data_IF_683458748612
#
_entry.id   IF_683458748612
#
_cell.length_a   1.000
_cell.length_b   1.000
_cell.length_c   1.000
_cell.angle_alpha   90.00
_cell.angle_beta   90.00
_cell.angle_gamma   90.00
#
_symmetry.space_group_name_H-M   'P 1'
#
loop_
_entity.id
_entity.type
_entity.pdbx_description
1 polymer ?
#
# COMPACT_ATOMS: atom_id res chain seq x y z
N UNK A 1 10.84 30.37 18.88
CA UNK A 1 11.27 30.48 17.47
C UNK A 1 11.67 29.12 17.07
N UNK A 2 12.63 28.17 17.30
CA UNK A 2 12.61 27.02 17.38
C UNK A 2 11.88 25.72 17.32
N UNK A 3 10.43 26.04 17.95
CA UNK A 3 9.39 25.13 17.80
C UNK A 3 8.88 26.18 15.78
N UNK A 4 9.20 26.83 15.86
CA UNK A 4 8.37 27.32 14.31
C UNK A 4 9.24 26.88 13.05
N UNK A 5 10.79 27.07 13.59
CA UNK A 5 11.71 26.05 12.26
C UNK A 5 11.37 24.65 12.40
N UNK A 6 11.37 24.21 13.12
CA UNK A 6 11.37 22.73 13.16
C UNK A 6 10.03 22.43 12.32
N UNK A 7 8.38 23.01 12.85
CA UNK A 7 7.53 22.87 11.98
C UNK A 7 7.63 23.41 10.23
N UNK A 8 8.18 24.53 10.49
CA UNK A 8 8.46 24.84 8.93
C UNK A 8 8.87 24.05 8.23
N UNK A 9 10.54 23.47 8.62
CA UNK A 9 11.61 22.00 8.07
C UNK A 9 9.98 21.25 7.62
N UNK A 10 9.53 20.56 8.47
CA UNK A 10 8.63 19.49 8.63
C UNK A 10 7.35 19.52 7.97
N UNK A 11 6.96 20.88 7.69
CA UNK A 11 6.05 21.64 6.44
C UNK A 11 6.43 21.11 5.31
N UNK A 12 7.67 21.55 4.64
CA UNK A 12 8.11 21.75 3.88
C UNK A 12 8.85 20.25 3.22
N UNK A 13 8.92 18.99 4.09
CA UNK A 13 9.41 17.87 3.66
C UNK A 13 7.69 17.60 3.38
N UNK A 14 7.19 17.54 3.95
CA UNK A 14 5.31 17.14 3.87
C UNK A 14 4.75 17.29 2.28
N UNK A 15 5.41 18.54 2.20
CA UNK A 15 4.66 19.27 0.83
C UNK A 15 5.60 18.37 -0.23
N UNK A 16 6.67 18.68 -0.27
CA UNK A 16 7.68 17.76 -1.24
C UNK A 16 7.62 16.33 -1.37
N UNK A 17 6.91 15.24 -0.10
CA UNK A 17 6.74 14.19 -0.35
C UNK A 17 5.08 14.09 -1.00
N UNK A 18 4.40 15.05 -1.00
CA UNK A 18 3.07 15.25 -1.46
C UNK A 18 3.24 15.47 -2.90
N UNK A 19 3.77 16.73 -3.06
CA UNK A 19 4.34 16.57 -4.86
C UNK A 19 4.61 15.40 -5.46
N UNK A 20 5.56 14.53 -5.11
CA UNK A 20 5.52 13.54 -5.62
C UNK A 20 5.08 12.34 -5.86
N UNK A 21 3.94 12.23 -4.95
CA UNK A 21 2.97 11.31 -4.60
C UNK A 21 1.76 11.25 -5.06
N UNK A 22 1.79 12.77 -4.39
CA UNK A 22 -0.15 13.22 -4.76
C UNK A 22 -0.55 13.59 -5.83
N UNK A 23 -0.26 13.90 -7.10
CA UNK A 23 -0.72 14.47 -8.35
C UNK A 23 -1.42 13.92 -8.52
N UNK A 24 -2.50 14.60 -8.89
CA UNK A 24 -4.00 14.24 -8.82
C UNK A 24 -4.91 13.91 -8.28
N UNK A 25 -4.26 13.88 -6.89
CA UNK A 25 -4.88 14.05 -5.75
C UNK A 25 -5.65 15.49 -5.01
N UNK A 26 -6.87 16.10 -5.38
CA UNK A 26 -7.01 17.44 -4.92
C UNK A 26 -7.08 17.66 -4.01
N UNK A 27 -7.72 16.77 -3.11
CA UNK A 27 -8.08 16.94 -1.51
C UNK A 27 -6.62 16.96 -0.60
N UNK A 28 -6.14 16.03 -1.10
CA UNK A 28 -4.87 15.92 -0.64
C UNK A 28 -3.62 16.97 -0.51
N UNK A 29 -3.55 17.50 -1.74
CA UNK A 29 -2.77 18.97 -2.32
C UNK A 29 -3.52 20.27 -1.17
N UNK A 30 -4.72 20.30 -1.16
CA UNK A 30 -5.46 21.03 -0.76
C UNK A 30 -5.46 21.42 0.97
N UNK A 31 -5.11 19.67 1.34
CA UNK A 31 -4.84 19.83 2.90
C UNK A 31 -3.78 20.19 3.07
N UNK A 32 -2.62 19.97 2.23
CA UNK A 32 -1.12 20.61 2.45
C UNK A 32 -1.30 22.60 2.10
N UNK A 33 -1.92 22.29 0.88
CA UNK A 33 -2.61 23.77 0.88
C UNK A 33 -2.74 24.91 2.36
N UNK A 34 -3.55 24.68 2.79
CA UNK A 34 -4.25 24.94 3.92
C UNK A 34 -3.11 24.70 5.44
N UNK A 35 -2.75 23.97 5.63
CA UNK A 35 -1.46 23.97 6.16
C UNK A 35 -0.11 24.78 5.85
N UNK A 36 0.05 25.02 4.67
CA UNK A 36 1.06 25.94 4.25
C UNK A 36 0.26 27.49 5.28
N UNK A 37 -0.77 27.65 4.24
CA UNK A 37 -1.32 29.08 4.45
C UNK A 37 -1.62 29.12 6.47
N UNK A 38 -1.83 28.24 7.05
CA UNK A 38 -1.70 28.65 8.52
C UNK A 38 0.00 28.72 9.16
N UNK A 39 1.10 28.14 8.22
CA UNK A 39 2.14 28.28 8.64
C UNK A 39 2.76 29.74 8.28
N UNK A 40 2.24 30.29 7.35
CA UNK A 40 1.90 31.76 7.09
C UNK A 40 1.67 32.58 8.11
N UNK A 41 0.71 32.32 8.74
CA UNK A 41 -0.26 33.40 9.38
C UNK A 41 0.00 33.31 10.63
N UNK A 42 1.43 32.09 10.93
CA UNK A 42 2.17 31.81 12.12
C UNK A 42 3.40 32.92 12.27
N UNK A 43 4.60 32.85 11.10
CA UNK A 43 4.84 33.45 10.88
C UNK A 43 4.66 35.07 11.10
N UNK A 44 3.77 35.18 10.38
CA UNK A 44 3.44 37.04 10.72
C UNK A 44 2.83 37.14 12.21
N UNK A 45 2.37 36.41 12.77
CA UNK A 45 1.61 36.32 14.53
C UNK A 45 3.40 36.61 15.06
N UNK A 46 4.52 36.08 14.86
CA UNK A 46 5.81 35.88 15.44
C UNK A 46 6.71 36.89 14.93
N UNK A 47 5.79 37.91 14.12
CA UNK A 47 7.00 38.59 13.12
C UNK A 47 7.95 39.61 14.07
N UNK A 48 7.65 39.93 15.22
CA UNK A 48 8.70 40.42 16.57
C UNK A 48 9.70 39.43 16.76
N UNK A 49 9.74 38.24 16.84
CA UNK A 49 10.63 37.66 17.80
C UNK A 49 11.54 36.81 16.52
N UNK A 50 10.98 36.62 15.46
CA UNK A 50 11.98 36.23 13.99
C UNK A 50 12.50 37.17 13.44
N UNK A 51 13.92 37.10 13.05
CA UNK A 51 14.85 37.72 13.18
C UNK A 51 14.71 38.30 11.05
N UNK A 52 14.57 39.72 11.36
CA UNK A 52 13.72 40.24 9.59
C UNK A 52 14.17 39.08 8.30
N UNK A 53 16.06 38.88 8.10
CA UNK A 53 16.47 38.43 7.36
C UNK A 53 15.62 36.68 7.03
N UNK A 54 15.95 36.30 8.56
CA UNK A 54 15.36 34.80 8.62
C UNK A 54 13.64 34.93 8.03
N UNK A 55 12.69 35.96 8.12
CA UNK A 55 11.58 35.73 8.45
C UNK A 55 10.93 35.96 6.33
N UNK A 56 12.06 36.32 5.72
CA UNK A 56 12.03 36.62 4.41
C UNK A 56 12.19 35.88 3.50
N UNK A 57 13.19 34.81 4.86
CA UNK A 57 14.04 33.45 3.51
C UNK A 57 12.26 32.61 3.79
N UNK A 58 11.68 32.03 4.71
CA UNK A 58 10.48 31.57 5.35
C UNK A 58 9.51 31.89 4.80
N UNK A 59 8.86 33.37 4.71
CA UNK A 59 8.11 34.13 3.49
C UNK A 59 8.29 33.69 1.93
N UNK A 60 9.16 33.77 1.26
CA UNK A 60 9.57 33.41 0.20
C UNK A 60 9.68 31.62 -0.41
N UNK A 61 9.89 30.75 1.16
CA UNK A 61 9.88 29.71 1.05
C UNK A 61 8.61 28.94 1.07
N UNK A 62 7.60 29.53 1.93
CA UNK A 62 5.64 29.72 1.94
C UNK A 62 5.60 29.70 0.89
N UNK A 63 5.65 31.23 -0.09
CA UNK A 63 5.29 31.00 -1.50
C UNK A 63 5.61 30.23 -2.68
N UNK A 64 7.10 29.98 -2.23
CA UNK A 64 7.35 28.95 -3.28
C UNK A 64 6.97 27.19 -3.14
N UNK A 65 6.07 27.12 -1.81
CA UNK A 65 5.36 25.83 -1.75
C UNK A 65 3.95 25.95 -2.33
N UNK A 66 3.33 27.19 -2.01
CA UNK A 66 1.76 27.36 -2.74
C UNK A 66 1.96 27.44 -4.37
N UNK A 67 3.21 28.00 -4.58
CA UNK A 67 3.04 28.15 -6.06
C UNK A 67 3.23 26.43 -6.52
N UNK A 68 4.26 25.68 -6.00
CA UNK A 68 4.26 24.17 -6.30
C UNK A 68 3.13 23.50 -6.37
N UNK A 69 2.19 23.48 -5.53
CA UNK A 69 1.17 22.83 -4.83
C UNK A 69 -0.60 23.41 -6.14
N UNK A 70 -0.24 24.79 -5.97
CA UNK A 70 -0.75 25.07 -7.15
C UNK A 70 -0.52 24.53 -8.53
N UNK A 71 0.77 24.79 -9.26
CA UNK A 71 0.84 24.09 -10.14
C UNK A 71 0.73 22.59 -10.58
N UNK A 72 1.04 21.85 -9.16
CA UNK A 72 0.76 20.56 -9.40
C UNK A 72 -1.09 20.12 -9.31
N UNK A 73 -1.62 21.05 -8.71
CA UNK A 73 -3.18 21.17 -9.19
C UNK A 73 -3.56 21.05 -10.04
N UNK A 74 -3.18 22.44 -11.14
CA UNK A 74 -3.61 22.18 -12.89
C UNK A 74 -3.09 21.57 -13.50
N UNK A 75 -1.72 20.82 -13.37
CA UNK A 75 -1.07 19.46 -14.16
C UNK A 75 -1.82 18.12 -13.96
N UNK A 76 -2.10 18.23 -12.88
CA UNK A 76 -3.72 16.97 -12.27
C UNK A 76 -4.87 17.18 -12.89
N UNK A 77 -5.15 18.39 -13.82
CA UNK A 77 -6.34 18.60 -15.20
C UNK A 77 -6.01 17.51 -16.16
N UNK A 78 -5.17 17.47 -16.31
CA UNK A 78 -4.95 16.21 -17.70
C UNK A 78 -5.35 14.68 -17.08
N UNK A 79 -6.55 14.63 -16.43
CA UNK A 79 -6.88 13.88 -16.45
C UNK A 79 -8.15 13.75 -17.58
N UNK A 80 -8.06 12.34 -18.06
CA UNK A 80 -8.50 12.27 -19.27
C UNK A 80 -10.35 12.74 -19.24
N UNK A 81 -10.62 14.16 -20.05
CA UNK A 81 -11.81 14.32 -20.00
C UNK A 81 -13.13 13.63 -20.29
N UNK A 82 -12.63 12.21 -21.16
CA UNK A 82 -12.75 11.37 -21.34
C UNK A 82 -13.35 10.28 -20.31
N UNK A 83 -14.97 10.29 -20.02
CA UNK A 83 -15.51 8.97 -18.34
C UNK A 83 -14.44 7.76 -19.36
N UNK A 84 -13.49 6.88 -17.34
CA UNK A 84 -12.93 5.70 -17.71
C UNK A 84 -13.92 4.60 -18.61
N UNK A 85 -13.35 4.18 -19.27
CA UNK A 85 -13.87 2.86 -20.16
C UNK A 85 -14.45 2.04 -19.45
N UNK A 86 -15.80 1.70 -18.84
CA UNK A 86 -16.18 0.98 -17.70
C UNK A 86 -15.72 -0.08 -18.21
N UNK A 87 -14.56 -1.29 -17.58
CA UNK A 87 -14.39 -2.06 -17.99
C UNK A 87 -15.13 -3.24 -17.19
N UNK A 88 -15.84 -3.13 -16.46
CA UNK A 88 -16.82 -4.09 -15.55
C UNK A 88 -18.51 -3.37 -15.61
N UNK A 89 -19.22 -4.20 -16.16
CA UNK A 89 -20.78 -4.27 -15.82
C UNK A 89 -21.79 -5.21 -15.27
N UNK A 90 -22.49 -4.53 -14.74
CA UNK A 90 -23.75 -5.96 -14.56
C UNK A 90 -24.57 -6.30 -15.27
N UNK A 91 -24.52 -7.38 -15.70
CA UNK A 91 -25.10 -8.46 -16.37
C UNK A 91 -26.59 -8.84 -15.96
N UNK A 92 -27.88 -8.81 -16.46
CA UNK A 92 -28.99 -9.58 -16.11
C UNK A 92 -29.08 -10.59 -16.54
N UNK A 93 -29.29 -11.55 -16.33
CA UNK A 93 -29.35 -13.24 -16.75
C UNK A 93 -31.16 -13.31 -16.67
N UNK A 94 -32.08 -12.37 -16.17
CA UNK A 94 -33.50 -12.29 -16.38
C UNK A 94 -34.02 -13.70 -15.39
N UNK A 95 -33.25 -14.24 -14.79
CA UNK A 95 -33.85 -14.99 -13.70
C UNK A 95 -34.19 -14.17 -12.26
N UNK A 96 -34.62 -14.81 -11.29
CA UNK A 96 -34.45 -14.20 -9.84
C UNK A 96 -33.22 -14.10 -8.85
N UNK A 97 -32.64 -13.07 -9.07
CA UNK A 97 -31.17 -13.36 -8.10
C UNK A 97 -30.52 -11.76 -8.17
N UNK A 98 -29.03 -11.71 -7.38
CA UNK A 98 -28.57 -11.00 -7.76
C UNK A 98 -27.23 -10.69 -9.56
N UNK A 99 -27.63 -9.52 -9.73
CA UNK A 99 -26.77 -8.98 -11.13
C UNK A 99 -25.45 -9.73 -10.90
N UNK A 100 -24.86 -10.44 -12.09
CA UNK A 100 -23.48 -11.18 -12.06
C UNK A 100 -22.90 -9.46 -12.43
N UNK A 101 -21.63 -9.82 -11.75
CA UNK A 101 -20.62 -8.33 -12.65
C UNK A 101 -20.20 -9.22 -13.24
N UNK A 102 -19.67 -8.52 -14.74
CA UNK A 102 -18.69 -9.28 -15.46
C UNK A 102 -17.68 -8.22 -15.92
N UNK A 103 -16.33 -8.98 -16.29
CA UNK A 103 -15.13 -7.78 -17.05
C UNK A 103 -14.85 -8.10 -18.03
N UNK A 104 -14.66 -6.97 -18.71
CA UNK A 104 -14.60 -7.08 -20.10
C UNK A 104 -12.96 -8.47 -20.42
N UNK A 105 -13.25 -8.85 -21.24
CA UNK A 105 -12.44 -10.02 -21.55
C UNK A 105 -10.86 -9.75 -22.18
N UNK A 106 -10.74 -8.17 -22.58
CA UNK A 106 -9.50 -8.12 -23.03
C UNK A 106 -8.59 -7.26 -22.59
N UNK A 107 -9.36 -6.62 -21.23
CA UNK A 107 -8.99 -5.69 -20.13
C UNK A 107 -8.21 -6.94 -19.52
N UNK A 108 -9.46 -7.99 -19.16
CA UNK A 108 -8.66 -8.97 -18.27
C UNK A 108 -7.19 -9.83 -18.48
N UNK A 109 -7.35 -9.88 -19.59
CA UNK A 109 -6.60 -11.05 -20.75
C UNK A 109 -4.77 -10.19 -20.35
N UNK A 110 -4.70 -8.75 -20.96
CA UNK A 110 -3.62 -8.25 -20.66
C UNK A 110 -3.53 -7.45 -19.29
N UNK A 111 -4.81 -7.28 -18.25
CA UNK A 111 -3.93 -6.98 -17.40
C UNK A 111 -3.28 -8.11 -16.39
N UNK A 112 -3.66 -9.47 -16.57
CA UNK A 112 -2.95 -10.64 -15.87
C UNK A 112 -2.17 -10.94 -16.23
N UNK A 113 -1.38 -10.53 -17.88
CA UNK A 113 -0.12 -10.60 -17.74
C UNK A 113 0.86 -9.61 -17.38
N UNK A 114 0.82 -8.29 -16.58
CA UNK A 114 0.86 -7.09 -16.35
C UNK A 114 0.82 -7.68 -14.43
N UNK A 115 -0.12 -7.88 -14.00
CA UNK A 115 -0.69 -7.88 -12.49
C UNK A 115 -1.12 -8.60 -12.08
N UNK A 116 -1.24 -9.37 -11.21
CA UNK A 116 -2.10 -10.95 -10.44
C UNK A 116 -3.05 -10.26 -10.37
N UNK A 117 -4.28 -10.72 -9.77
CA UNK A 117 -5.85 -10.61 -10.04
C UNK A 117 -5.91 -9.66 -8.43
N UNK A 118 -5.24 -9.74 -7.69
CA UNK A 118 -4.82 -8.75 -6.09
C UNK A 118 -4.74 -7.50 -6.85
N UNK A 119 -3.41 -7.12 -8.00
CA UNK A 119 -3.37 -6.04 -8.18
C UNK A 119 -4.24 -5.14 -9.29
N UNK A 120 -5.17 -6.07 -9.86
CA UNK A 120 -6.08 -5.53 -10.72
C UNK A 120 -7.78 -5.24 -9.99
N UNK A 121 -7.70 -6.08 -9.00
CA UNK A 121 -8.43 -6.06 -8.15
C UNK A 121 -9.18 -4.29 -8.03
N UNK A 122 -8.35 -3.43 -7.62
CA UNK A 122 -8.88 -1.78 -7.63
C UNK A 122 -9.66 -1.22 -8.94
N UNK A 123 -8.84 -1.61 -9.94
CA UNK A 123 -8.71 -1.08 -10.97
C UNK A 123 -10.11 -1.41 -11.69
N UNK A 124 -10.73 -2.42 -11.29
CA UNK A 124 -11.71 -3.02 -12.27
C UNK A 124 -13.05 -2.85 -10.90
N UNK A 125 -12.41 -2.29 -9.82
CA UNK A 125 -13.32 -2.15 -8.99
C UNK A 125 -14.55 -3.00 -8.35
N UNK A 126 -13.41 -4.29 -8.30
CA UNK A 126 -14.46 -5.71 -8.25
C UNK A 126 -13.07 -6.34 -6.71
N UNK A 127 -13.47 -7.45 -6.24
CA UNK A 127 -12.54 -8.35 -5.07
C UNK A 127 -11.46 -9.17 -6.25
N UNK A 128 -10.75 -9.19 -5.27
CA UNK A 128 -9.23 -10.32 -6.35
C UNK A 128 -9.93 -11.77 -6.63
N UNK A 129 -10.79 -12.22 -5.69
CA UNK A 129 -11.33 -13.42 -5.63
C UNK A 129 -12.43 -13.31 -6.99
N UNK A 130 -13.13 -12.51 -7.15
CA UNK A 130 -14.25 -11.86 -8.63
C UNK A 130 -13.14 -12.17 -10.06
N UNK A 131 -11.89 -10.84 -9.73
CA UNK A 131 -11.25 -11.41 -10.41
C UNK A 131 -10.98 -12.62 -11.26
N UNK A 132 -10.34 -13.19 -10.03
CA UNK A 132 -9.86 -15.32 -10.46
C UNK A 132 -11.02 -16.03 -10.63
N UNK A 133 -12.58 -15.69 -10.46
CA UNK A 133 -13.14 -16.01 -10.70
C UNK A 133 -13.56 -16.06 -12.40
N UNK A 134 -13.77 -14.82 -12.86
CA UNK A 134 -13.82 -14.49 -14.53
C UNK A 134 -12.43 -14.82 -15.15
N UNK A 135 -11.42 -14.60 -14.68
CA UNK A 135 -10.36 -15.21 -15.32
C UNK A 135 -10.40 -17.46 -15.48
N UNK A 136 -10.73 -17.83 -14.44
CA UNK A 136 -11.13 -19.24 -14.64
C UNK A 136 -12.34 -19.18 -15.85
N UNK A 137 -13.13 -18.35 -15.36
CA UNK A 137 -14.72 -18.24 -16.27
C UNK A 137 -13.93 -18.21 -17.84
N UNK A 138 -12.69 -17.16 -17.99
CA UNK A 138 -12.61 -16.84 -19.08
C UNK A 138 -11.23 -18.17 -19.57
N UNK A 139 -10.81 -19.68 -19.19
CA UNK A 139 -10.04 -20.37 -19.34
C UNK A 139 -8.45 -19.26 -19.29
N UNK A 140 -8.28 -18.42 -18.52
CA UNK A 140 -7.09 -17.59 -18.64
C UNK A 140 -5.85 -17.39 -17.81
N UNK A 141 -6.69 -18.46 -16.62
CA UNK A 141 -5.60 -19.04 -15.18
C UNK A 141 -6.38 -20.07 -15.86
N UNK A 142 -5.25 -21.53 -15.11
CA UNK A 142 -5.80 -22.61 -14.31
C UNK A 142 -6.67 -22.60 -12.86
N UNK A 143 -7.07 -23.52 -12.63
CA UNK A 143 -7.79 -23.48 -11.33
C UNK A 143 -6.75 -24.32 -10.71
N UNK A 144 -6.57 -23.34 -9.27
CA UNK A 144 -5.28 -24.47 -8.26
C UNK A 144 -5.93 -25.61 -7.93
N UNK A 145 -4.59 -26.23 -7.52
CA UNK A 145 -4.47 -28.01 -6.81
C UNK A 145 -5.63 -27.30 -6.02
N UNK A 146 -6.40 -28.35 -5.17
CA UNK A 146 -7.64 -28.44 -4.36
C UNK A 146 -6.50 -28.35 -2.98
N UNK A 147 -7.30 -27.44 -1.63
CA UNK A 147 -6.88 -27.14 -0.96
C UNK A 147 -6.53 -28.32 0.26
N UNK A 148 -7.46 -29.79 -0.28
CA UNK A 148 -7.25 -30.77 0.94
C UNK A 148 -7.55 -31.98 -0.29
N UNK A 149 -6.47 -33.41 -0.08
CA UNK A 149 -7.27 -34.40 -1.09
C UNK A 149 -8.06 -35.21 -0.17
N UNK A 150 -8.96 -35.99 -0.29
CA UNK A 150 -9.33 -37.07 0.46
C UNK A 150 -8.55 -38.63 -0.19
N UNK A 151 -8.28 -39.25 1.08
CA UNK A 151 -7.83 -40.94 0.71
C UNK A 151 -8.26 -41.51 1.50
N UNK A 152 -8.85 -42.70 0.89
CA UNK A 152 -10.16 -43.55 1.82
C UNK A 152 -8.48 -44.63 2.19
N UNK A 153 -8.56 -44.65 3.90
CA UNK A 153 -7.15 -45.67 4.48
C UNK A 153 -7.64 -47.26 4.07
N UNK A 154 -7.40 -47.93 3.23
CA UNK A 154 -7.64 -49.53 3.12
C UNK A 154 -7.46 -49.90 3.77
N UNK A 155 -6.92 -49.68 4.83
CA UNK A 155 -6.75 -50.42 6.00
C UNK A 155 -7.98 -50.74 7.10
N UNK A 156 -7.66 -49.36 6.71
CA UNK A 156 -9.05 -49.07 8.63
C UNK A 156 -10.25 -48.50 8.32
N UNK A 157 -10.54 -48.11 6.82
CA UNK A 157 -12.07 -47.60 5.87
C UNK A 157 -12.07 -46.51 6.51
N UNK A 158 -11.28 -45.32 6.99
CA UNK A 158 -11.37 -44.14 7.32
C UNK A 158 -11.09 -43.14 6.08
N UNK A 159 -11.52 -42.15 6.21
CA UNK A 159 -11.47 -41.44 4.86
C UNK A 159 -9.98 -39.82 6.00
N UNK A 160 -9.20 -40.23 5.44
CA UNK A 160 -7.80 -38.67 5.77
C UNK A 160 -8.14 -37.54 4.77
N UNK A 161 -8.22 -36.46 5.34
CA UNK A 161 -8.42 -35.47 5.23
C UNK A 161 -6.12 -35.16 4.81
N UNK A 162 -5.73 -35.54 3.68
CA UNK A 162 -4.31 -34.42 3.27
C UNK A 162 -4.78 -32.73 3.20
N UNK A 163 -4.57 -32.00 3.95
CA UNK A 163 -4.50 -30.60 3.30
C UNK A 163 -3.40 -30.06 3.12
N UNK A 164 -3.06 -29.81 1.86
CA UNK A 164 -2.01 -28.99 0.84
C UNK A 164 -1.89 -27.95 1.92
N UNK A 165 -0.49 -28.07 2.72
CA UNK A 165 -0.38 -26.87 3.30
C UNK A 165 -0.12 -25.68 2.23
N UNK A 166 -0.73 -24.94 2.86
CA UNK A 166 -0.71 -23.08 1.76
C UNK A 166 0.06 -22.44 2.13
N UNK A 167 1.15 -22.87 1.12
CA UNK A 167 2.88 -22.86 1.25
C UNK A 167 2.57 -21.10 1.14
N UNK A 168 2.67 -20.95 2.66
CA UNK A 168 3.59 -19.81 3.10
C UNK A 168 4.79 -19.90 2.27
N UNK A 169 5.39 -18.69 1.71
CA UNK A 169 6.53 -18.65 1.11
C UNK A 169 7.62 -19.40 1.72
N UNK A 170 8.58 -20.15 0.59
CA UNK A 170 9.53 -21.12 1.84
C UNK A 170 10.38 -20.29 2.75
N UNK A 171 9.90 -21.05 4.09
CA UNK A 171 10.67 -20.77 5.50
C UNK A 171 12.24 -20.43 5.11
N UNK A 172 12.52 -18.97 5.25
CA UNK A 172 14.21 -18.97 5.04
C UNK A 172 15.15 -19.89 5.94
N UNK A 173 16.03 -20.71 5.46
CA UNK A 173 16.98 -21.19 5.90
C UNK A 173 17.93 -20.23 6.86
N UNK A 174 17.31 -18.99 7.37
CA UNK A 174 18.41 -18.30 8.50
C UNK A 174 18.67 -19.34 9.65
N UNK A 175 19.67 -19.40 10.46
CA UNK A 175 20.19 -19.87 11.79
C UNK A 175 19.77 -18.88 12.52
N UNK A 176 19.73 -19.77 14.21
CA UNK A 176 18.96 -19.00 15.14
C UNK A 176 20.11 -17.78 15.34
N UNK A 177 21.76 -17.71 15.07
CA UNK A 177 22.32 -16.83 15.17
C UNK A 177 22.48 -15.79 14.31
N UNK A 178 22.29 -16.17 13.22
CA UNK A 178 22.20 -15.15 12.23
C UNK A 178 20.99 -14.13 12.42
N UNK A 179 18.98 -14.92 12.84
CA UNK A 179 18.50 -14.20 12.99
C UNK A 179 18.54 -13.28 14.29
N UNK A 180 19.40 -13.29 15.41
CA UNK A 180 19.51 -12.42 16.34
C UNK A 180 20.01 -11.54 16.19
N UNK A 181 21.26 -11.94 15.77
CA UNK A 181 21.92 -10.44 14.58
C UNK A 181 21.08 -9.80 14.16
N UNK A 182 20.71 -9.61 12.70
CA UNK A 182 19.72 -9.08 12.12
C UNK A 182 18.62 -8.43 13.20
N UNK A 183 17.88 -9.47 14.20
CA UNK A 183 17.03 -8.43 14.78
C UNK A 183 17.30 -7.34 15.85
N UNK A 184 18.92 -7.56 15.86
CA UNK A 184 19.64 -6.99 16.81
C UNK A 184 20.21 -5.32 16.18
N UNK A 185 20.43 -5.65 15.00
CA UNK A 185 20.85 -4.56 14.09
C UNK A 185 19.59 -3.77 13.91
N UNK A 186 17.92 -4.43 13.71
CA UNK A 186 17.00 -3.71 13.48
C UNK A 186 16.72 -3.14 14.46
N UNK A 187 16.74 -3.52 15.87
CA UNK A 187 16.74 -2.72 17.26
C UNK A 187 17.44 -1.39 17.58
N UNK A 188 18.68 -1.41 17.21
CA UNK A 188 19.59 -0.68 16.89
C UNK A 188 19.39 0.74 16.01
N UNK A 189 18.81 0.42 15.03
CA UNK A 189 18.27 1.72 14.30
C UNK A 189 16.40 1.81 14.68
N UNK A 190 15.71 1.10 15.15
CA UNK A 190 14.70 1.62 15.50
C UNK A 190 14.00 1.12 16.69
N UNK A 191 14.78 1.28 17.70
CA UNK A 191 14.51 0.51 19.32
C UNK A 191 13.06 0.94 19.64
N UNK A 192 11.57 1.02 18.90
CA UNK A 192 10.75 1.05 19.57
C UNK A 192 9.88 0.29 18.27
N UNK A 193 10.49 -0.82 16.93
CA UNK A 193 9.99 -1.74 16.48
C UNK A 193 9.09 -3.10 17.68
N UNK A 194 8.25 -3.23 17.74
CA UNK A 194 7.64 -4.31 18.21
C UNK A 194 7.97 -5.27 17.72
N UNK A 195 7.30 -6.97 17.71
CA UNK A 195 7.42 -7.65 17.05
C UNK A 195 7.06 -8.30 15.44
N UNK A 196 5.79 -7.09 15.43
CA UNK A 196 4.76 -7.29 14.18
C UNK A 196 5.80 -6.38 13.21
N UNK A 197 6.57 -5.45 13.74
CA UNK A 197 6.91 -4.32 12.81
C UNK A 197 8.33 -5.27 12.20
N UNK A 198 9.34 -6.13 12.92
CA UNK A 198 10.51 -6.77 12.97
C UNK A 198 9.94 -7.93 11.81
N UNK A 199 8.86 -8.89 12.25
CA UNK A 199 8.45 -9.27 10.92
C UNK A 199 8.01 -9.39 9.88
N UNK A 200 7.48 -7.70 9.83
CA UNK A 200 7.33 -6.99 8.22
C UNK A 200 8.79 -6.48 7.95
N UNK A 201 9.79 -6.14 8.67
CA UNK A 201 10.86 -5.77 8.08
C UNK A 201 12.10 -7.07 7.80
N UNK A 202 12.23 -8.01 8.12
CA UNK A 202 12.63 -9.35 7.75
C UNK A 202 11.49 -9.80 6.64
N UNK A 203 10.38 -9.69 6.49
CA UNK A 203 10.07 -9.92 5.18
C UNK A 203 10.21 -9.04 3.82
N UNK A 204 10.39 -7.91 4.12
CA UNK A 204 11.59 -6.31 3.14
C UNK A 204 12.79 -7.41 2.85
N UNK A 205 14.15 -7.31 4.10
CA UNK A 205 14.94 -8.29 3.35
C UNK A 205 14.87 -9.62 3.23
N UNK A 206 13.29 -9.90 2.29
CA UNK A 206 13.27 -11.34 1.74
C UNK A 206 13.31 -12.47 3.03
N UNK A 207 13.66 -12.48 4.08
CA UNK A 207 13.60 -13.26 5.20
C UNK A 207 11.86 -13.60 5.52
N UNK A 208 11.57 -15.12 5.23
CA UNK A 208 10.45 -15.56 5.86
C UNK A 208 10.50 -16.51 6.98
N UNK A 209 10.38 -15.89 8.35
CA UNK A 209 10.71 -16.42 9.38
C UNK A 209 9.62 -16.37 10.48
N UNK A 210 9.31 -17.91 10.81
CA UNK A 210 7.68 -18.00 11.30
C UNK A 210 8.09 -17.18 12.49
N UNK A 211 6.63 -16.78 12.99
CA UNK A 211 6.00 -15.75 14.16
C UNK A 211 6.86 -16.27 15.06
N UNK A 212 6.81 -17.37 15.95
CA UNK A 212 7.25 -18.47 16.72
C UNK A 212 8.57 -18.27 16.66
N UNK A 213 9.57 -18.82 16.12
CA UNK A 213 10.92 -18.27 16.07
C UNK A 213 11.36 -17.07 16.76
N UNK A 214 10.69 -15.82 15.93
CA UNK A 214 10.54 -14.17 16.41
C UNK A 214 10.22 -14.09 17.68
N UNK A 215 9.29 -15.16 18.50
CA UNK A 215 9.01 -14.78 19.85
C UNK A 215 9.52 -15.91 20.84
N UNK A 216 10.24 -16.68 20.32
CA UNK A 216 11.31 -17.64 21.02
C UNK A 216 12.77 -16.65 21.35
N UNK A 217 12.93 -15.95 20.17
CA UNK A 217 14.18 -14.80 20.29
C UNK A 217 13.84 -13.73 21.92
N UNK A 218 12.61 -13.35 21.50
CA UNK A 218 12.50 -11.79 22.83
C UNK A 218 12.34 -12.75 24.61
N UNK A 219 12.25 -14.37 24.31
CA UNK A 219 11.89 -14.91 25.78
C UNK A 219 13.34 -15.23 25.73
N UNK A 220 14.43 -15.54 25.33
CA UNK A 220 15.78 -15.37 25.38
C UNK A 220 16.44 -14.16 26.19
#
# INVERSE_FOLDING_TARGET
>A
LETIRIAYLQLGDRVTAALHTQIGDRLRLQEQHSGVLRMLDAIHQHSDVIPVPERQIMEQGVDTMIQALATATVQSVDLPSEASIPVTYLQHVGGRGRPRITIDYDFLSFGLELRGPTGLAPVAGVSSRTVRRHALDYDLVQPAAPVYTEELDETSGNVICTYTASTSAPVSDITDGELDELVHHILEIFPTFGRRMITGHLRQLCHHVPTLRIREFYER
#
